data_IF_264472730726
#
_entry.id   IF_264472730726
#
_cell.length_a   1.000
_cell.length_b   1.000
_cell.length_c   1.000
_cell.angle_alpha   90.00
_cell.angle_beta   90.00
_cell.angle_gamma   90.00
#
_symmetry.space_group_name_H-M   'P 1'
#
loop_
_entity.id
_entity.type
_entity.pdbx_description
1 polymer ?
#
# COMPACT_ATOMS: atom_id res chain seq x y z
N UNK A 1 5.05 -15.74 0.94
CA UNK A 1 3.73 -15.41 0.80
C UNK A 1 4.11 -13.59 -0.02
N UNK A 2 3.33 -12.90 -0.66
CA UNK A 2 3.86 -11.83 -1.53
C UNK A 2 2.89 -10.38 -0.14
N UNK A 3 3.65 -9.49 -0.44
CA UNK A 3 3.36 -8.06 0.26
C UNK A 3 3.63 -7.09 -0.35
N UNK A 4 3.20 -5.75 -0.25
CA UNK A 4 3.91 -4.91 -0.51
C UNK A 4 3.74 -3.82 0.80
N UNK A 5 4.81 -3.12 0.60
CA UNK A 5 5.18 -2.01 2.01
C UNK A 5 4.80 -0.80 0.94
N UNK A 6 4.14 -0.28 1.69
CA UNK A 6 3.37 0.96 1.44
C UNK A 6 4.18 2.09 2.58
N UNK A 7 4.76 2.76 2.01
CA UNK A 7 5.34 4.39 2.86
C UNK A 7 4.56 5.26 3.31
N UNK A 8 3.88 5.88 4.18
CA UNK A 8 3.02 6.55 4.94
C UNK A 8 3.70 7.71 5.40
N UNK A 9 3.46 8.95 5.08
CA UNK A 9 3.37 10.49 6.21
C UNK A 9 2.00 10.76 6.35
N UNK A 10 1.49 10.21 6.14
CA UNK A 10 -0.48 11.10 6.31
C UNK A 10 -0.60 11.73 5.42
N UNK A 11 -0.21 11.93 4.34
CA UNK A 11 -0.25 13.35 3.57
C UNK A 11 -1.62 12.52 2.61
N UNK A 12 -2.05 13.32 1.86
CA UNK A 12 -3.22 13.32 0.61
C UNK A 12 -2.76 12.13 -0.30
N UNK A 13 -1.49 12.20 -0.60
CA UNK A 13 -0.29 11.67 -1.51
C UNK A 13 0.17 10.68 -0.75
N UNK A 14 0.04 9.59 0.09
CA UNK A 14 0.63 8.37 0.35
C UNK A 14 -0.75 8.01 0.90
N UNK A 15 -2.25 8.83 1.37
CA UNK A 15 -3.42 8.10 0.78
C UNK A 15 -3.48 7.61 -0.48
N UNK A 16 -3.13 8.20 -1.43
CA UNK A 16 -3.62 7.71 -2.72
C UNK A 16 -2.61 6.15 -3.24
N UNK A 17 -1.23 6.59 -2.64
CA UNK A 17 -0.57 5.49 -2.86
C UNK A 17 -0.86 4.31 -2.22
N UNK A 18 -1.67 4.08 -0.74
CA UNK A 18 -2.24 2.95 -0.62
C UNK A 18 -3.60 2.63 -0.92
N UNK A 19 -4.51 3.17 -1.55
CA UNK A 19 -5.47 3.11 -2.04
C UNK A 19 -5.02 2.22 -3.34
N UNK A 20 -4.14 2.74 -4.41
CA UNK A 20 -3.50 2.16 -5.20
C UNK A 20 -2.93 0.69 -5.26
N UNK A 21 -2.09 0.53 -3.70
CA UNK A 21 -1.43 -0.25 -3.73
C UNK A 21 -2.65 -1.60 -3.11
N UNK A 22 -4.09 -1.29 -2.55
CA UNK A 22 -4.83 -2.30 -2.24
C UNK A 22 -5.30 -2.85 -3.55
N UNK A 23 -5.63 -2.17 -4.63
CA UNK A 23 -6.12 -2.86 -5.80
C UNK A 23 -5.26 -3.51 -6.67
N UNK A 24 -3.68 -3.26 -6.18
CA UNK A 24 -2.53 -3.67 -7.09
C UNK A 24 -2.91 -5.52 -6.38
N UNK A 25 -2.79 -5.44 -5.10
CA UNK A 25 -2.76 -6.35 -4.61
C UNK A 25 -3.48 -7.68 -4.46
N UNK A 26 -4.63 -7.11 -4.94
CA UNK A 26 -6.01 -7.86 -4.91
C UNK A 26 -5.28 -8.84 -6.12
N UNK A 27 -4.94 -8.28 -7.28
CA UNK A 27 -5.02 -9.09 -8.51
C UNK A 27 -3.87 -10.10 -8.78
N UNK A 28 -2.51 -9.46 -7.68
CA UNK A 28 -1.35 -10.65 -7.49
C UNK A 28 -1.58 -11.75 -6.59
N UNK A 29 -2.42 -11.40 -5.22
CA UNK A 29 -2.89 -11.88 -4.11
C UNK A 29 -1.69 -12.02 -3.30
N UNK A 30 -1.56 -10.58 -3.51
CA UNK A 30 -0.46 -10.15 -1.91
C UNK A 30 -1.29 -9.44 -0.67
N UNK A 31 -0.89 -9.19 -0.04
CA UNK A 31 -0.88 -8.51 1.38
C UNK A 31 -0.49 -6.81 1.15
N UNK A 32 -1.45 -6.02 2.15
CA UNK A 32 -0.29 -4.50 1.89
C UNK A 32 -0.30 -4.06 3.39
N UNK A 33 1.05 -3.64 3.63
CA UNK A 33 1.62 -3.51 5.06
C UNK A 33 1.93 -1.70 4.63
N UNK A 34 1.27 -1.02 5.84
CA UNK A 34 1.56 0.47 5.99
C UNK A 34 2.33 0.96 6.57
N UNK A 35 3.92 1.44 6.18
CA UNK A 35 5.04 1.63 7.21
C UNK A 35 4.90 3.46 7.49
N UNK A 36 4.92 4.00 8.58
CA UNK A 36 5.55 5.23 8.57
C UNK A 36 6.64 5.56 8.64
N UNK A 37 6.96 6.66 8.06
CA UNK A 37 8.27 7.39 7.80
C UNK A 37 8.14 8.68 8.73
#
# INVERSE_FOLDING_TARGET
>A
MKTILVPTDFSAQAKNAAIYAVNTAQNIRAGVILCQL
#
